data_IF_121185681653
#
_entry.id   IF_121185681653
#
_cell.length_a   1.000
_cell.length_b   1.000
_cell.length_c   1.000
_cell.angle_alpha   90.00
_cell.angle_beta   90.00
_cell.angle_gamma   90.00
#
_symmetry.space_group_name_H-M   'P 1'
#
loop_
_entity.id
_entity.type
_entity.pdbx_description
1 polymer ?
#
# COMPACT_ATOMS: atom_id res chain seq x y z
N UNK A 1 17.69 53.91 79.09
CA UNK A 1 17.67 52.52 79.45
C UNK A 1 16.30 52.19 78.53
N UNK A 2 16.77 51.69 77.13
CA UNK A 2 15.54 51.80 76.64
C UNK A 2 16.01 50.37 76.04
N UNK A 3 14.99 49.28 76.42
CA UNK A 3 15.13 47.47 76.22
C UNK A 3 14.27 47.29 75.31
N UNK A 4 14.85 46.64 74.36
CA UNK A 4 14.42 45.74 73.14
C UNK A 4 13.65 44.78 73.22
N UNK A 5 12.55 44.77 72.47
CA UNK A 5 11.38 44.31 72.96
C UNK A 5 11.41 42.46 72.16
N UNK A 6 12.51 42.11 72.75
CA UNK A 6 12.45 40.86 71.67
C UNK A 6 11.00 39.61 71.28
N UNK A 7 10.01 40.31 71.98
CA UNK A 7 8.77 39.06 71.72
C UNK A 7 8.00 39.51 70.54
N UNK A 8 8.08 40.32 69.56
CA UNK A 8 7.75 40.29 68.27
C UNK A 8 8.28 39.47 67.27
N UNK A 9 9.46 39.10 67.28
CA UNK A 9 10.44 38.16 66.41
C UNK A 9 10.09 36.74 66.34
N UNK A 10 9.56 36.32 67.79
CA UNK A 10 9.07 34.78 67.69
C UNK A 10 7.69 33.94 66.62
N UNK A 11 6.95 35.01 66.84
CA UNK A 11 5.47 35.12 66.61
C UNK A 11 5.56 34.91 64.96
N UNK A 12 6.34 35.72 64.47
CA UNK A 12 6.98 35.34 62.41
C UNK A 12 7.44 34.03 61.88
N UNK A 13 7.87 33.45 63.21
CA UNK A 13 8.53 32.07 62.43
C UNK A 13 7.78 30.49 62.96
N UNK A 14 6.53 31.13 63.79
CA UNK A 14 5.75 30.00 63.77
C UNK A 14 4.85 29.92 62.84
N UNK A 15 4.41 31.26 61.42
CA UNK A 15 3.61 31.75 61.08
C UNK A 15 4.11 31.10 59.40
N UNK A 16 5.72 31.19 59.63
CA UNK A 16 6.52 30.69 58.23
C UNK A 16 5.97 29.47 58.10
N UNK A 17 6.34 28.76 58.98
CA UNK A 17 6.43 26.87 59.33
C UNK A 17 4.87 26.49 58.34
N UNK A 18 3.65 27.36 59.08
CA UNK A 18 2.64 26.50 58.95
C UNK A 18 2.41 27.07 57.36
N UNK A 19 2.82 28.10 56.41
CA UNK A 19 2.99 27.89 55.01
C UNK A 19 3.56 27.08 54.37
N UNK A 20 4.81 26.62 54.90
CA UNK A 20 5.82 25.72 54.40
C UNK A 20 5.28 24.28 54.21
N UNK A 21 4.51 24.04 55.19
CA UNK A 21 4.39 22.97 55.39
C UNK A 21 3.02 22.61 54.21
N UNK A 22 1.73 24.12 54.49
CA UNK A 22 0.65 23.40 53.23
C UNK A 22 1.26 23.17 52.13
N UNK A 23 2.54 24.23 51.44
CA UNK A 23 2.94 24.19 50.31
C UNK A 23 3.61 22.72 50.06
N UNK A 24 4.37 21.82 50.95
CA UNK A 24 4.94 20.92 50.52
C UNK A 24 3.22 19.59 50.67
N UNK A 25 2.62 19.74 51.37
CA UNK A 25 1.38 19.31 51.49
C UNK A 25 0.74 19.04 50.11
N UNK A 26 0.91 20.29 49.61
CA UNK A 26 -0.16 20.48 48.18
C UNK A 26 0.97 19.90 46.99
N UNK A 27 1.88 19.99 47.07
CA UNK A 27 2.91 19.45 46.13
C UNK A 27 2.87 17.63 45.99
N UNK A 28 2.96 17.21 47.48
CA UNK A 28 2.45 15.18 47.50
C UNK A 28 1.25 15.38 47.06
N UNK A 29 -0.08 16.11 46.85
CA UNK A 29 -1.34 15.85 46.53
C UNK A 29 -1.27 16.22 44.81
N UNK A 30 0.03 16.54 44.32
CA UNK A 30 -0.46 16.93 42.81
C UNK A 30 0.30 16.20 42.29
N UNK A 31 1.53 15.64 42.61
CA UNK A 31 1.99 14.31 42.24
C UNK A 31 1.40 12.96 42.64
N UNK A 32 0.77 12.73 43.14
CA UNK A 32 -0.37 11.17 43.76
C UNK A 32 -1.35 11.66 43.04
N UNK A 33 -1.66 12.77 42.20
CA UNK A 33 -2.92 13.14 41.54
C UNK A 33 -2.36 12.63 40.01
N UNK A 34 -1.09 13.10 39.88
CA UNK A 34 -0.20 12.89 38.54
C UNK A 34 -0.13 11.34 38.32
N UNK A 35 0.72 10.95 39.16
CA UNK A 35 0.36 9.59 39.21
C UNK A 35 -0.33 8.64 39.05
N UNK A 36 -1.51 9.14 39.70
CA UNK A 36 -3.26 8.76 39.70
C UNK A 36 -3.51 8.26 37.91
N UNK A 37 -3.54 9.96 37.93
CA UNK A 37 -3.72 10.19 35.75
C UNK A 37 -2.81 9.58 34.95
N UNK A 38 -1.16 9.35 35.48
CA UNK A 38 -0.65 8.60 34.40
C UNK A 38 -1.08 7.26 34.43
N UNK A 39 -1.07 6.78 35.39
CA UNK A 39 -1.72 5.16 35.69
C UNK A 39 -3.12 4.88 35.14
N UNK A 40 -3.80 6.01 34.94
CA UNK A 40 -5.21 5.82 34.34
C UNK A 40 -4.58 5.95 32.81
N UNK A 41 -4.04 6.43 32.13
CA UNK A 41 -4.08 6.93 31.06
C UNK A 41 -3.35 5.26 30.48
N UNK A 42 -2.29 4.53 31.21
CA UNK A 42 -1.64 3.43 30.96
C UNK A 42 -2.65 2.10 30.76
N UNK A 43 -3.40 2.39 31.31
CA UNK A 43 -4.69 1.19 31.75
C UNK A 43 -5.48 1.46 30.34
N UNK A 44 -5.48 2.89 30.02
CA UNK A 44 -6.63 3.57 29.06
C UNK A 44 -5.77 2.73 27.63
N UNK A 45 -4.59 2.97 27.31
CA UNK A 45 -3.82 2.69 26.23
C UNK A 45 -3.45 0.89 26.26
N UNK A 46 -3.25 0.33 27.54
CA UNK A 46 -3.37 -1.10 27.29
C UNK A 46 -4.79 -2.09 27.02
N UNK A 47 -6.40 -1.13 27.45
CA UNK A 47 -6.80 -1.28 27.32
C UNK A 47 -7.18 -1.37 25.63
N UNK A 48 -6.74 -0.41 25.39
CA UNK A 48 -7.71 -0.04 23.80
C UNK A 48 -6.41 -0.75 22.52
N UNK A 49 -5.07 -1.29 22.99
CA UNK A 49 -4.61 -2.29 22.49
C UNK A 49 -4.66 -3.37 22.18
N UNK A 50 -5.27 -4.33 23.51
CA UNK A 50 -5.72 -5.20 23.78
C UNK A 50 -7.51 -5.41 22.97
N UNK A 51 -8.24 -4.50 23.05
CA UNK A 51 -9.55 -4.42 22.35
C UNK A 51 -9.28 -4.42 20.52
N UNK A 52 -7.84 -3.59 19.95
CA UNK A 52 -7.31 -3.60 18.60
C UNK A 52 -6.67 -4.86 18.62
N UNK A 53 -6.12 -5.66 19.16
CA UNK A 53 -5.74 -7.13 19.27
C UNK A 53 -6.92 -8.11 18.74
N UNK A 54 -7.85 -8.10 19.61
CA UNK A 54 -9.15 -8.68 19.59
C UNK A 54 -9.87 -8.47 18.12
N UNK A 55 -10.25 -7.46 17.80
CA UNK A 55 -10.45 -6.89 16.58
C UNK A 55 -9.77 -7.29 15.06
N UNK A 56 -8.58 -7.42 15.43
CA UNK A 56 -8.07 -7.91 13.83
C UNK A 56 -8.07 -9.62 14.20
N UNK A 57 -7.28 -10.09 15.17
CA UNK A 57 -8.12 -11.36 15.21
C UNK A 57 -9.33 -12.49 14.96
N UNK A 58 -10.42 -10.96 15.27
CA UNK A 58 -11.93 -11.18 15.09
C UNK A 58 -12.09 -11.22 13.10
N UNK A 59 -11.21 -10.01 12.96
CA UNK A 59 -11.30 -10.05 11.10
C UNK A 59 -10.63 -11.09 10.49
N UNK A 60 -9.35 -11.64 11.17
CA UNK A 60 -8.73 -12.50 10.65
C UNK A 60 -9.29 -13.61 10.46
N UNK A 61 -10.61 -14.18 11.64
CA UNK A 61 -11.15 -15.28 11.68
C UNK A 61 -11.74 -15.27 10.55
N UNK A 62 -12.99 -14.11 10.37
CA UNK A 62 -13.56 -14.12 9.91
C UNK A 62 -13.14 -14.20 7.73
N UNK A 63 -12.06 -13.43 7.61
CA UNK A 63 -11.17 -13.75 6.59
C UNK A 63 -11.17 -14.92 6.25
N UNK A 64 -10.93 -16.02 6.97
CA UNK A 64 -10.28 -17.29 7.40
C UNK A 64 -11.43 -18.44 6.92
N UNK A 65 -12.43 -17.67 7.29
CA UNK A 65 -13.68 -18.32 6.92
C UNK A 65 -14.41 -18.21 6.01
N UNK A 66 -14.59 -17.01 5.35
CA UNK A 66 -14.59 -16.61 4.10
C UNK A 66 -13.74 -17.18 2.90
N UNK A 67 -12.39 -17.51 3.38
CA UNK A 67 -11.99 -17.84 2.00
C UNK A 67 -12.32 -19.76 2.11
N UNK A 68 -12.00 -20.47 3.17
CA UNK A 68 -12.60 -21.62 3.53
C UNK A 68 -13.88 -21.46 2.76
N UNK A 69 -15.03 -21.12 2.99
CA UNK A 69 -16.42 -20.71 1.84
C UNK A 69 -16.20 -20.95 0.34
N UNK A 70 -15.05 -19.78 0.17
CA UNK A 70 -14.63 -19.50 -1.30
C UNK A 70 -13.90 -20.84 -2.07
N UNK A 71 -12.90 -21.00 -1.43
CA UNK A 71 -12.42 -22.37 -1.92
C UNK A 71 -13.21 -24.10 -1.63
N UNK A 72 -14.06 -23.87 -1.18
CA UNK A 72 -15.35 -24.45 -0.98
C UNK A 72 -16.02 -24.87 -2.05
N UNK A 73 -16.41 -23.31 -2.61
CA UNK A 73 -17.03 -23.17 -3.65
C UNK A 73 -16.54 -23.53 -4.97
N UNK A 74 -15.20 -23.67 -5.24
CA UNK A 74 -14.19 -23.73 -6.28
C UNK A 74 -14.43 -24.90 -6.38
N UNK A 75 -14.14 -25.89 -4.90
CA UNK A 75 -14.52 -27.25 -5.20
C UNK A 75 -15.21 -28.13 -5.50
N UNK A 76 -16.60 -27.23 -5.58
CA UNK A 76 -17.25 -27.90 -5.88
C UNK A 76 -17.63 -27.43 -7.30
N UNK A 77 -17.28 -26.74 -7.80
CA UNK A 77 -17.35 -25.95 -9.42
C UNK A 77 -17.97 -25.05 -9.53
N UNK A 78 -18.70 -24.61 -8.24
CA UNK A 78 -19.27 -23.11 -8.55
C UNK A 78 -18.69 -21.84 -8.95
N UNK A 79 -19.86 -21.18 -9.49
CA UNK A 79 -18.93 -19.43 -9.44
C UNK A 79 -18.48 -19.07 -8.58
N UNK A 80 -17.41 -17.86 -8.89
CA UNK A 80 -16.67 -17.27 -7.55
C UNK A 80 -17.18 -16.02 -7.59
N UNK A 81 -17.50 -14.77 -6.72
CA UNK A 81 -17.60 -13.67 -7.47
C UNK A 81 -16.20 -12.83 -7.02
N UNK A 82 -16.61 -11.54 -8.02
CA UNK A 82 -15.62 -10.81 -7.60
C UNK A 82 -15.32 -10.80 -6.03
N UNK A 83 -15.71 -10.46 -4.68
CA UNK A 83 -15.35 -10.33 -3.95
C UNK A 83 -14.69 -11.07 -3.34
N UNK A 84 -15.20 -12.45 -3.46
CA UNK A 84 -14.21 -13.70 -3.14
C UNK A 84 -12.79 -14.32 -4.31
N UNK A 85 -13.23 -13.40 -5.12
CA UNK A 85 -11.47 -13.20 -6.22
C UNK A 85 -10.92 -12.28 -5.57
N UNK A 86 -10.95 -10.79 -4.51
CA UNK A 86 -10.28 -9.97 -4.30
C UNK A 86 -9.85 -10.67 -3.22
N UNK A 87 -10.45 -11.25 -2.50
CA UNK A 87 -10.15 -12.17 -1.33
C UNK A 87 -8.77 -13.07 -1.25
N UNK A 88 -9.12 -13.71 -2.48
CA UNK A 88 -8.10 -14.75 -3.14
C UNK A 88 -6.71 -13.73 -3.44
N UNK A 89 -7.00 -12.62 -4.20
CA UNK A 89 -5.74 -12.14 -4.61
C UNK A 89 -5.53 -11.54 -3.48
N UNK A 90 -5.67 -11.00 -2.34
CA UNK A 90 -5.02 -10.65 -0.64
C UNK A 90 -4.15 -12.00 -0.28
N UNK A 91 -4.69 -13.58 -0.82
CA UNK A 91 -4.25 -14.55 0.25
C UNK A 91 -3.35 -15.29 -1.03
N UNK A 92 -2.23 -14.93 -1.57
CA UNK A 92 -1.77 -15.91 -2.76
C UNK A 92 -1.12 -17.12 -2.62
N UNK A 93 -0.76 -17.52 -1.10
CA UNK A 93 -0.36 -18.33 -0.56
C UNK A 93 -1.43 -19.15 -0.91
N UNK A 94 -2.64 -19.44 -1.72
CA UNK A 94 -3.67 -20.39 -1.79
C UNK A 94 -4.00 -20.74 -3.32
N UNK A 95 -3.07 -19.80 -3.88
CA UNK A 95 -2.83 -19.62 -5.86
C UNK A 95 -2.28 -21.05 -6.21
N UNK A 96 -1.03 -22.23 -5.66
CA UNK A 96 -1.13 -23.25 -6.13
C UNK A 96 -2.06 -23.98 -6.00
N UNK A 97 -3.02 -24.35 -4.59
CA UNK A 97 -3.68 -25.24 -4.48
C UNK A 97 -4.42 -25.48 -5.92
N UNK A 98 -4.97 -23.94 -6.73
CA UNK A 98 -5.62 -24.27 -7.51
C UNK A 98 -4.67 -23.82 -9.38
N UNK A 99 -3.45 -24.69 -9.26
CA UNK A 99 -2.79 -24.78 -9.84
C UNK A 99 -2.96 -26.45 -10.16
N UNK A 100 -2.89 -27.11 -11.43
CA UNK A 100 -2.89 -28.42 -11.60
C UNK A 100 -1.51 -28.86 -11.51
N UNK A 101 -0.64 -28.23 -11.99
CA UNK A 101 0.55 -28.43 -11.60
C UNK A 101 1.15 -28.37 -10.18
N UNK A 102 0.86 -28.12 -9.82
CA UNK A 102 1.16 -28.25 -8.08
C UNK A 102 1.06 -29.44 -7.71
N UNK A 103 0.10 -30.65 -8.11
CA UNK A 103 0.24 -31.97 -7.80
C UNK A 103 1.53 -32.42 -7.91
N UNK A 104 2.71 -32.35 -9.24
CA UNK A 104 3.71 -33.03 -8.83
C UNK A 104 4.54 -32.35 -8.03
N UNK A 105 4.36 -30.94 -7.55
CA UNK A 105 5.27 -30.15 -6.76
C UNK A 105 5.19 -30.44 -5.11
N UNK A 106 3.82 -30.94 -5.12
CA UNK A 106 3.20 -31.46 -3.79
C UNK A 106 4.15 -32.99 -3.47
N UNK A 107 4.24 -33.67 -4.72
CA UNK A 107 5.15 -34.82 -4.67
C UNK A 107 6.53 -34.49 -4.26
N UNK A 108 6.87 -33.83 -5.03
CA UNK A 108 8.38 -33.59 -5.42
C UNK A 108 9.16 -33.00 -3.76
N UNK A 109 7.86 -32.29 -2.77
CA UNK A 109 8.58 -31.66 -1.83
C UNK A 109 8.21 -32.23 -1.11
N UNK A 110 7.56 -33.20 -0.93
CA UNK A 110 7.06 -34.61 0.07
C UNK A 110 8.53 -35.70 0.06
N UNK A 111 8.83 -35.78 -1.13
CA UNK A 111 10.41 -36.59 -1.24
C UNK A 111 11.65 -35.84 -1.13
N UNK A 112 11.56 -34.50 -1.13
CA UNK A 112 12.51 -33.77 -0.60
C UNK A 112 12.67 -33.20 1.16
N UNK A 113 11.16 -33.71 1.56
CA UNK A 113 11.23 -34.03 3.02
C UNK A 113 11.66 -35.17 3.59
N UNK A 114 11.28 -35.89 3.32
CA UNK A 114 11.58 -37.13 3.67
C UNK A 114 12.93 -37.75 3.67
N UNK A 115 13.63 -37.93 5.10
CA UNK A 115 14.80 -38.78 4.51
C UNK A 115 15.32 -40.09 4.25
N UNK A 116 14.12 -40.09 3.87
CA UNK A 116 14.32 -41.77 3.42
C UNK A 116 14.21 -41.88 1.94
N UNK A 117 14.41 -40.49 1.26
CA UNK A 117 14.15 -40.53 0.09
C UNK A 117 15.89 -39.82 -0.26
N UNK A 118 16.23 -40.11 -2.13
CA UNK A 118 17.34 -39.82 -2.29
C UNK A 118 17.43 -38.47 -2.98
N UNK A 119 16.30 -37.85 -2.65
CA UNK A 119 15.94 -36.32 -3.63
C UNK A 119 17.01 -35.63 -3.28
N UNK A 120 17.60 -34.64 -3.96
CA UNK A 120 18.49 -33.51 -3.52
C UNK A 120 17.41 -32.27 -3.59
N UNK A 121 17.42 -32.01 -2.76
CA UNK A 121 16.72 -30.30 -1.98
C UNK A 121 17.03 -29.35 -3.18
N UNK A 122 18.56 -29.24 -3.52
CA UNK A 122 18.85 -28.27 -4.80
C UNK A 122 18.70 -28.76 -5.79
N UNK A 123 17.94 -29.83 -6.33
CA UNK A 123 17.96 -29.76 -7.94
C UNK A 123 17.10 -28.96 -8.14
N UNK A 124 16.91 -28.59 -9.72
CA UNK A 124 16.40 -27.46 -10.05
C UNK A 124 14.55 -27.89 -10.19
N UNK A 125 14.38 -29.45 -9.94
CA UNK A 125 12.82 -29.42 -9.68
C UNK A 125 12.47 -29.16 -7.97
N UNK A 126 13.45 -29.83 -7.23
CA UNK A 126 13.07 -29.46 -5.99
C UNK A 126 13.03 -27.96 -5.84
N UNK A 127 13.80 -27.56 -6.48
CA UNK A 127 13.78 -25.56 -6.23
C UNK A 127 12.49 -25.13 -6.97
N UNK A 128 12.35 -25.62 -7.91
CA UNK A 128 10.44 -24.67 -8.55
C UNK A 128 9.47 -25.59 -8.04
N UNK A 129 9.44 -26.80 -6.94
CA UNK A 129 8.49 -27.25 -6.35
C UNK A 129 8.37 -26.27 -5.12
N UNK A 130 9.51 -26.04 -4.35
CA UNK A 130 9.47 -25.04 -3.27
C UNK A 130 9.26 -23.90 -4.04
N UNK A 131 9.96 -23.24 -4.32
CA UNK A 131 9.01 -22.17 -5.11
C UNK A 131 7.75 -21.50 -5.54
N UNK A 132 6.70 -22.84 -5.96
CA UNK A 132 5.65 -23.32 -5.90
C UNK A 132 4.83 -23.23 -4.62
N UNK A 133 5.33 -23.71 -3.89
CA UNK A 133 4.54 -24.40 -2.73
C UNK A 133 4.90 -22.95 -1.47
N UNK A 134 5.95 -22.51 -1.59
CA UNK A 134 6.43 -21.13 -0.27
C UNK A 134 6.60 -19.90 -1.20
N UNK A 135 6.53 -19.88 -2.02
CA UNK A 135 6.81 -18.72 -3.16
C UNK A 135 6.41 -17.69 -2.19
N UNK A 136 4.83 -17.30 -1.86
CA UNK A 136 4.01 -16.44 -1.32
C UNK A 136 4.24 -15.92 -0.08
N UNK A 137 5.15 -17.54 0.63
CA UNK A 137 5.64 -16.71 2.15
C UNK A 137 6.78 -16.00 2.23
N UNK A 138 7.63 -16.28 1.14
CA UNK A 138 9.15 -15.88 0.80
C UNK A 138 8.93 -14.51 0.15
N UNK A 139 7.82 -14.28 -0.41
CA UNK A 139 7.57 -12.69 -0.97
C UNK A 139 6.76 -12.18 -0.36
N UNK A 140 6.89 -12.37 0.91
CA UNK A 140 6.37 -11.27 2.01
C UNK A 140 7.18 -10.30 2.16
N UNK A 141 7.08 -9.07 2.24
CA UNK A 141 7.67 -7.85 2.73
C UNK A 141 8.58 -7.44 1.55
N UNK A 142 9.21 -6.07 2.02
CA UNK A 142 9.65 -5.88 0.61
C UNK A 142 11.17 -6.16 0.32
N UNK A 143 11.66 -5.24 -0.65
CA UNK A 143 12.88 -5.60 -1.28
C UNK A 143 12.94 -6.74 -2.48
N UNK A 144 11.71 -6.58 -3.40
CA UNK A 144 11.34 -7.00 -4.44
C UNK A 144 10.99 -8.59 -4.87
N UNK A 145 11.47 -9.59 -6.09
CA UNK A 145 10.59 -10.31 -6.03
C UNK A 145 11.94 -11.11 -5.41
N UNK A 146 11.56 -12.53 -4.88
CA UNK A 146 12.59 -13.57 -3.86
C UNK A 146 12.14 -14.66 -4.55
N UNK A 147 13.33 -15.75 -4.66
CA UNK A 147 12.97 -17.41 -4.91
C UNK A 147 13.64 -17.74 -4.32
N UNK A 148 13.66 -18.76 -3.71
CA UNK A 148 14.39 -19.89 -3.19
C UNK A 148 15.44 -20.54 -4.36
N UNK A 149 16.63 -20.42 -4.35
CA UNK A 149 17.80 -20.91 -4.81
C UNK A 149 18.58 -22.22 -4.73
N UNK A 150 18.77 -22.46 -2.82
CA UNK A 150 19.00 -23.17 -2.36
C UNK A 150 18.59 -23.33 -0.78
N UNK A 151 18.61 -24.93 -0.05
CA UNK A 151 18.18 -25.36 0.86
C UNK A 151 19.41 -25.80 1.74
N UNK A 152 19.08 -25.39 2.91
CA UNK A 152 20.37 -26.02 3.86
C UNK A 152 20.15 -26.02 5.43
N UNK A 153 20.25 -27.59 5.70
CA UNK A 153 19.77 -27.95 7.19
C UNK A 153 20.26 -26.60 7.76
N UNK A 154 19.58 -26.94 9.17
CA UNK A 154 19.92 -26.05 10.51
C UNK A 154 20.94 -26.15 11.18
N UNK A 155 21.13 -25.23 11.87
CA UNK A 155 22.42 -25.71 13.43
C UNK A 155 21.83 -26.55 13.99
N UNK A 156 20.51 -26.78 14.45
CA UNK A 156 19.69 -27.53 15.77
C UNK A 156 19.18 -28.91 14.11
N UNK A 157 19.64 -29.10 13.51
CA UNK A 157 19.43 -29.95 12.71
C UNK A 157 17.72 -30.98 12.43
N UNK A 158 16.77 -29.88 13.10
CA UNK A 158 15.20 -30.06 12.87
C UNK A 158 14.98 -29.17 11.94
N UNK A 159 15.35 -28.30 11.55
CA UNK A 159 15.11 -26.96 10.63
C UNK A 159 15.60 -26.73 9.26
N UNK A 160 15.42 -26.35 8.93
CA UNK A 160 16.80 -25.50 7.54
C UNK A 160 16.42 -23.98 7.14
N UNK A 161 17.85 -23.81 6.47
CA UNK A 161 17.79 -22.36 6.23
C UNK A 161 17.40 -22.44 4.46
N UNK A 162 16.89 -21.14 4.17
CA UNK A 162 16.56 -21.37 2.90
C UNK A 162 17.60 -19.60 2.33
N UNK A 163 18.45 -20.22 1.19
CA UNK A 163 19.09 -19.57 0.17
C UNK A 163 18.05 -18.88 -0.87
N UNK A 164 17.96 -17.33 -1.08
CA UNK A 164 16.91 -16.79 -1.95
C UNK A 164 17.97 -16.21 -2.86
N UNK A 165 17.40 -15.90 -4.27
CA UNK A 165 17.61 -15.01 -5.22
C UNK A 165 16.59 -13.78 -4.76
N UNK A 166 17.45 -12.57 -4.76
CA UNK A 166 16.21 -11.52 -4.93
C UNK A 166 16.60 -10.63 -6.04
N UNK A 167 15.63 -10.13 -6.97
CA UNK A 167 15.39 -9.33 -7.89
C UNK A 167 14.98 -8.08 -7.09
N UNK A 168 15.82 -7.32 -7.10
CA UNK A 168 15.61 -6.20 -6.23
C UNK A 168 14.93 -4.77 -7.38
N UNK A 169 14.47 -4.05 -7.59
CA UNK A 169 13.54 -2.97 -7.97
C UNK A 169 14.68 -2.19 -8.90
N UNK A 170 15.81 -2.46 -9.05
CA UNK A 170 16.96 -1.78 -9.67
C UNK A 170 16.77 -2.63 -11.29
N UNK A 171 16.35 -4.09 -10.63
CA UNK A 171 16.68 -4.81 -11.45
C UNK A 171 18.32 -5.70 -11.22
N UNK A 172 18.74 -5.44 -10.66
CA UNK A 172 19.92 -6.28 -9.60
C UNK A 172 19.61 -7.61 -8.90
N UNK A 173 20.35 -8.53 -9.28
CA UNK A 173 20.38 -9.69 -8.31
C UNK A 173 20.76 -10.09 -7.70
N UNK A 174 21.38 -10.73 -6.82
CA UNK A 174 22.10 -10.90 -5.06
C UNK A 174 21.34 -11.82 -4.74
N UNK A 175 21.92 -13.11 -4.21
CA UNK A 175 21.66 -14.29 -2.89
C UNK A 175 21.65 -13.74 -1.85
N UNK A 176 21.04 -13.74 -0.87
CA UNK A 176 20.91 -13.42 0.63
C UNK A 176 20.16 -14.71 1.41
N UNK A 177 20.75 -15.76 2.44
CA UNK A 177 19.74 -15.89 3.83
C UNK A 177 18.22 -15.55 3.63
N UNK A 178 17.35 -16.25 4.05
CA UNK A 178 16.42 -15.85 4.47
C UNK A 178 16.52 -15.63 5.87
N UNK A 179 15.76 -14.20 6.16
CA UNK A 179 16.16 -13.66 7.84
C UNK A 179 14.70 -13.60 8.23
N UNK A 180 14.90 -13.38 9.70
CA UNK A 180 13.67 -12.63 10.72
C UNK A 180 13.25 -11.67 10.41
N UNK A 181 14.01 -10.62 10.16
CA UNK A 181 13.50 -9.20 10.02
C UNK A 181 13.29 -9.19 8.94
N UNK A 182 13.88 -9.69 8.18
CA UNK A 182 13.05 -9.06 6.22
C UNK A 182 13.92 -7.58 6.00
N UNK A 183 14.89 -7.44 6.89
CA UNK A 183 15.42 -6.04 6.31
C UNK A 183 16.51 -6.11 5.93
N UNK A 184 16.62 -4.95 4.96
CA UNK A 184 17.67 -5.24 3.78
C UNK A 184 18.86 -3.97 5.07
N UNK A 185 18.46 -3.40 5.70
CA UNK A 185 19.44 -2.37 6.09
C UNK A 185 20.14 -2.61 7.63
N UNK A 186 19.27 -3.88 8.41
CA UNK A 186 19.80 -3.85 9.65
C UNK A 186 20.85 -5.28 9.80
N UNK A 187 21.82 -4.94 10.22
CA UNK A 187 23.32 -5.89 10.23
C UNK A 187 23.00 -6.89 11.41
N UNK A 188 21.77 -7.28 11.92
CA UNK A 188 21.57 -7.95 13.18
C UNK A 188 20.25 -8.80 12.51
N UNK A 189 20.20 -8.85 11.50
CA UNK A 189 19.06 -9.98 10.89
C UNK A 189 19.72 -11.45 11.20
N UNK A 190 19.30 -12.18 11.88
CA UNK A 190 19.29 -13.48 11.90
C UNK A 190 19.08 -14.46 11.11
N UNK A 191 19.31 -15.03 10.60
CA UNK A 191 18.63 -16.63 9.54
C UNK A 191 17.70 -16.96 10.08
N UNK A 192 16.51 -17.28 9.68
CA UNK A 192 15.70 -17.93 9.42
C UNK A 192 15.56 -18.93 9.26
N UNK A 193 15.77 -19.82 10.55
CA UNK A 193 15.47 -21.73 10.55
C UNK A 193 13.77 -22.10 10.41
N UNK A 194 13.53 -22.57 9.64
CA UNK A 194 12.03 -23.22 8.95
C UNK A 194 12.26 -24.58 9.46
N UNK A 195 11.45 -25.02 11.16
CA UNK A 195 11.57 -26.29 11.22
C UNK A 195 10.79 -27.37 9.97
N UNK A 196 11.66 -28.42 9.91
CA UNK A 196 11.15 -29.16 8.94
C UNK A 196 9.83 -29.58 9.14
N UNK A 197 8.82 -29.11 10.40
CA UNK A 197 7.72 -29.98 10.73
C UNK A 197 6.23 -28.70 10.20
N UNK A 198 6.80 -27.71 9.69
CA UNK A 198 6.21 -26.56 9.32
C UNK A 198 5.98 -26.56 8.12
N UNK A 199 7.16 -27.16 7.19
CA UNK A 199 6.75 -27.37 5.94
C UNK A 199 6.28 -28.65 5.44
N UNK A 200 6.16 -29.92 6.03
CA UNK A 200 5.53 -30.88 5.95
C UNK A 200 3.79 -30.61 6.69
N UNK A 201 3.97 -29.58 7.12
CA UNK A 201 2.53 -29.53 7.81
C UNK A 201 1.71 -28.46 6.61
N UNK A 202 2.70 -27.46 5.84
CA UNK A 202 2.23 -26.46 5.18
C UNK A 202 1.77 -28.05 3.25
N UNK A 203 2.78 -28.77 3.13
CA UNK A 203 2.34 -29.61 2.47
C UNK A 203 1.52 -30.57 2.23
N UNK A 204 0.91 -31.40 3.60
CA UNK A 204 0.00 -31.75 3.94
C UNK A 204 -1.25 -31.17 3.54
N UNK A 205 -1.23 -29.90 3.72
CA UNK A 205 -2.56 -28.74 4.21
C UNK A 205 -2.94 -28.06 2.53
N UNK A 206 -1.79 -28.29 1.86
CA UNK A 206 -1.88 -27.86 0.32
C UNK A 206 -2.28 -29.59 -0.34
N UNK A 207 -1.84 -30.39 -0.27
CA UNK A 207 -2.63 -31.84 -0.33
C UNK A 207 -4.08 -32.29 0.13
N UNK A 208 -4.44 -31.56 0.93
CA UNK A 208 -6.12 -31.76 1.28
C UNK A 208 -6.74 -30.55 0.68
N UNK A 209 -6.52 -29.79 -0.23
CA UNK A 209 -6.49 -28.49 -0.50
C UNK A 209 -7.24 -29.25 -2.06
N UNK A 210 -5.85 -29.53 -2.62
CA UNK A 210 -5.68 -30.36 -4.22
C UNK A 210 -7.09 -31.26 -3.95
N UNK A 211 -6.81 -32.58 -2.93
CA UNK A 211 -7.58 -33.51 -2.98
C UNK A 211 -9.30 -32.82 -2.86
N UNK A 212 -9.98 -32.10 -2.48
CA UNK A 212 -11.15 -31.20 -2.65
C UNK A 212 -11.33 -30.91 -4.33
N UNK A 213 -10.48 -30.15 -4.79
CA UNK A 213 -10.58 -29.48 -6.07
C UNK A 213 -10.18 -30.69 -7.91
N UNK A 214 -9.94 -31.84 -7.61
CA UNK A 214 -9.61 -33.06 -8.32
C UNK A 214 -10.49 -33.44 -9.01
N UNK A 215 -12.11 -33.13 -8.69
CA UNK A 215 -13.32 -33.47 -9.77
C UNK A 215 -13.12 -32.15 -11.17
N UNK A 216 -13.51 -33.23 -12.19
CA UNK A 216 -13.37 -32.49 -13.58
C UNK A 216 -14.25 -30.96 -13.61
N UNK A 217 -15.18 -30.49 -13.00
CA UNK A 217 -15.56 -28.98 -12.56
C UNK A 217 -14.99 -28.56 -11.67
N UNK A 218 -14.46 -28.70 -10.58
CA UNK A 218 -13.46 -27.69 -9.74
C UNK A 218 -12.42 -27.77 -10.17
N UNK A 219 -11.58 -28.74 -10.83
CA UNK A 219 -10.40 -28.01 -11.86
C UNK A 219 -10.57 -26.99 -13.20
N UNK A 220 -11.92 -27.30 -13.54
CA UNK A 220 -12.34 -26.00 -14.60
C UNK A 220 -12.24 -24.80 -13.68
N UNK A 221 -12.87 -24.62 -12.84
CA UNK A 221 -13.23 -23.53 -12.25
C UNK A 221 -12.18 -22.81 -11.46
N UNK A 222 -11.14 -24.04 -10.59
CA UNK A 222 -9.72 -23.75 -10.53
C UNK A 222 -9.14 -22.73 -11.02
N UNK A 223 -8.81 -23.05 -12.67
CA UNK A 223 -8.15 -22.87 -13.54
C UNK A 223 -8.65 -21.52 -13.90
N UNK A 224 -9.95 -21.16 -14.04
CA UNK A 224 -10.64 -20.16 -14.34
C UNK A 224 -10.00 -18.83 -13.60
N UNK A 225 -10.31 -19.64 -12.08
CA UNK A 225 -10.34 -18.45 -11.38
C UNK A 225 -8.35 -17.96 -11.47
N UNK A 226 -7.83 -18.83 -11.40
CA UNK A 226 -6.39 -19.14 -10.90
C UNK A 226 -5.94 -17.69 -12.05
N UNK A 227 -6.70 -17.88 -13.79
CA UNK A 227 -6.26 -17.23 -14.94
C UNK A 227 -6.80 -15.65 -14.46
N UNK A 228 -7.65 -14.89 -13.91
CA UNK A 228 -8.49 -14.08 -13.38
C UNK A 228 -7.29 -14.25 -12.53
N UNK A 229 -7.06 -14.40 -11.45
CA UNK A 229 -6.05 -14.22 -10.46
C UNK A 229 -4.72 -13.62 -10.76
N UNK A 230 -4.08 -14.16 -11.73
CA UNK A 230 -2.72 -13.76 -12.31
C UNK A 230 -2.30 -12.77 -13.44
N UNK A 231 -3.86 -12.33 -13.56
CA UNK A 231 -3.87 -10.99 -14.79
C UNK A 231 -4.17 -11.39 -16.00
N UNK A 232 -4.04 -12.60 -15.93
CA UNK A 232 -4.49 -13.36 -17.89
C UNK A 232 -6.00 -13.14 -17.52
N UNK A 233 -6.16 -12.02 -18.33
CA UNK A 233 -7.22 -11.56 -18.99
C UNK A 233 -7.50 -12.65 -19.75
N UNK A 234 -8.57 -12.93 -18.57
CA UNK A 234 -9.05 -14.12 -19.54
C UNK A 234 -10.74 -13.16 -20.23
N UNK A 235 -10.27 -12.42 -20.99
CA UNK A 235 -10.46 -11.80 -21.92
C UNK A 235 -10.51 -12.55 -23.31
N UNK A 236 -11.15 -13.55 -23.29
CA UNK A 236 -11.57 -14.46 -24.56
C UNK A 236 -12.10 -13.84 -25.45
N UNK A 237 -11.51 -12.67 -26.10
CA UNK A 237 -11.69 -12.03 -27.30
C UNK A 237 -12.58 -12.87 -28.43
N UNK A 238 -13.53 -13.49 -28.84
CA UNK A 238 -14.23 -13.56 -29.89
C UNK A 238 -14.24 -13.09 -31.38
N UNK A 239 -13.55 -13.44 -32.89
CA UNK A 239 -14.27 -12.31 -33.76
C UNK A 239 -15.23 -12.75 -34.48
N UNK A 240 -16.24 -11.90 -34.20
CA UNK A 240 -17.46 -12.00 -34.83
C UNK A 240 -17.46 -10.67 -35.83
N UNK A 241 -17.96 -11.65 -36.84
CA UNK A 241 -18.51 -11.11 -37.75
C UNK A 241 -19.99 -9.82 -38.02
N UNK A 242 -19.99 -8.80 -37.49
CA UNK A 242 -21.10 -7.77 -37.11
C UNK A 242 -21.96 -6.94 -38.57
N UNK A 243 -23.07 -7.42 -38.73
CA UNK A 243 -23.95 -6.94 -39.65
C UNK A 243 -23.35 -5.30 -40.26
N UNK A 244 -22.95 -4.38 -39.11
CA UNK A 244 -23.15 -2.61 -39.31
C UNK A 244 -21.57 -2.39 -39.12
N UNK A 245 -20.73 -3.25 -38.53
CA UNK A 245 -19.33 -3.29 -37.69
C UNK A 245 -18.45 -3.47 -38.73
N UNK A 246 -18.46 -4.50 -39.21
CA UNK A 246 -17.31 -5.52 -39.78
C UNK A 246 -16.84 -6.64 -39.39
N UNK A 247 -15.66 -6.97 -38.77
CA UNK A 247 -14.65 -7.24 -37.68
C UNK A 247 -14.94 -7.02 -36.31
N UNK A 248 -15.58 -7.71 -35.24
CA UNK A 248 -15.46 -7.15 -34.25
C UNK A 248 -14.86 -8.32 -33.29
N UNK A 249 -14.17 -7.35 -31.87
CA UNK A 249 -13.64 -8.56 -30.92
C UNK A 249 -14.98 -8.44 -30.09
N UNK A 250 -15.66 -9.74 -30.42
CA UNK A 250 -16.30 -9.78 -28.51
C UNK A 250 -15.46 -10.22 -27.28
N UNK A 251 -15.86 -9.55 -26.34
CA UNK A 251 -15.30 -10.36 -25.32
C UNK A 251 -16.63 -11.46 -24.95
N UNK A 252 -16.43 -12.89 -25.56
CA UNK A 252 -17.17 -14.18 -24.56
C UNK A 252 -17.62 -13.81 -23.46
N UNK A 253 -17.02 -13.48 -22.63
CA UNK A 253 -17.90 -13.01 -20.42
C UNK A 253 -18.66 -11.79 -20.54
N UNK A 254 -17.64 -10.88 -20.83
CA UNK A 254 -18.44 -9.47 -20.58
C UNK A 254 -19.68 -8.91 -21.78
N UNK A 255 -19.38 -9.69 -23.20
CA UNK A 255 -20.06 -8.94 -24.32
C UNK A 255 -20.17 -7.98 -24.85
N UNK A 256 -18.82 -7.35 -24.28
CA UNK A 256 -18.03 -6.19 -24.61
C UNK A 256 -17.90 -5.84 -26.17
N UNK A 257 -18.08 -4.98 -26.64
CA UNK A 257 -17.73 -5.59 -28.26
C UNK A 257 -16.77 -4.31 -28.67
N UNK A 258 -15.63 -4.93 -28.87
CA UNK A 258 -13.73 -3.80 -29.84
C UNK A 258 -13.83 -3.71 -30.62
N UNK A 259 -14.54 -2.65 -32.15
CA UNK A 259 -14.43 -2.87 -33.00
C UNK A 259 -12.77 -2.97 -33.54
N UNK A 260 -12.71 -4.03 -34.26
CA UNK A 260 -11.33 -4.12 -35.12
C UNK A 260 -11.20 -2.98 -36.00
N UNK A 261 -10.33 -1.97 -35.58
CA UNK A 261 -10.13 -1.03 -36.67
C UNK A 261 -9.96 -1.90 -38.13
N UNK A 262 -10.70 -1.59 -39.11
CA UNK A 262 -10.16 -2.55 -40.43
C UNK A 262 -8.97 -1.31 -40.59
N UNK A 263 -7.98 -2.16 -40.27
CA UNK A 263 -6.31 -1.31 -40.96
C UNK A 263 -5.40 -1.77 -39.82
N UNK A 264 -5.98 -2.48 -39.09
CA UNK A 264 -4.67 -3.05 -37.63
C UNK A 264 -4.43 -4.37 -38.16
N UNK A 265 -3.57 -4.58 -39.13
CA UNK A 265 -3.88 -6.22 -39.69
C UNK A 265 -4.41 -6.49 -40.76
N UNK A 266 -4.73 -6.33 -41.43
CA UNK A 266 -5.77 -6.86 -43.13
C UNK A 266 -4.52 -7.32 -43.55
N UNK A 267 -4.57 -8.79 -44.21
CA UNK A 267 -3.06 -9.27 -45.01
C UNK A 267 -3.12 -8.38 -46.41
N UNK A 268 -3.80 -7.08 -46.35
CA UNK A 268 -3.62 -6.49 -47.32
C UNK A 268 -2.70 -5.03 -46.58
N UNK A 269 -2.41 -5.53 -46.08
CA UNK A 269 -1.57 -4.27 -45.32
C UNK A 269 -0.04 -4.85 -45.37
N UNK A 270 0.16 -5.69 -45.64
CA UNK A 270 1.68 -6.45 -45.75
C UNK A 270 2.20 -6.35 -47.24
N UNK A 271 1.69 -5.63 -48.25
CA UNK A 271 2.11 -5.18 -49.60
C UNK A 271 2.45 -3.82 -49.78
N UNK A 272 3.89 -3.50 -48.97
CA UNK A 272 5.06 -2.76 -49.74
C UNK A 272 4.96 -0.88 -48.75
N UNK A 273 5.68 -0.36 -48.52
CA UNK A 273 5.37 1.14 -48.35
C UNK A 273 6.23 1.57 -47.16
N UNK A 274 7.38 1.31 -47.30
CA UNK A 274 8.83 2.15 -46.21
C UNK A 274 8.29 3.11 -46.68
N UNK A 275 7.26 4.32 -46.81
CA UNK A 275 7.44 5.72 -46.97
C UNK A 275 6.39 6.46 -46.11
N UNK A 276 7.17 7.54 -45.45
CA UNK A 276 6.22 8.37 -44.50
C UNK A 276 6.34 7.97 -42.75
N UNK A 277 6.74 7.69 -42.04
CA UNK A 277 7.22 7.28 -40.77
C UNK A 277 7.34 9.30 -40.42
N UNK A 278 7.51 10.01 -41.30
CA UNK A 278 7.89 11.42 -41.49
C UNK A 278 6.79 12.11 -41.23
N UNK A 279 5.51 11.57 -41.49
CA UNK A 279 3.93 12.34 -41.64
C UNK A 279 3.01 11.78 -40.73
N UNK A 280 3.23 10.99 -39.70
CA UNK A 280 2.89 11.19 -38.24
C UNK A 280 2.42 12.33 -37.66
N UNK A 281 1.31 12.73 -37.39
CA UNK A 281 1.23 13.97 -36.57
C UNK A 281 1.83 13.99 -35.08
N UNK A 282 2.91 15.06 -34.89
CA UNK A 282 3.43 15.19 -33.43
C UNK A 282 2.29 15.53 -32.37
N UNK A 283 2.95 15.11 -31.16
CA UNK A 283 1.75 15.66 -29.96
C UNK A 283 1.14 17.06 -30.40
N UNK A 284 2.64 17.82 -30.49
CA UNK A 284 2.30 19.25 -30.52
C UNK A 284 0.92 19.70 -31.56
N UNK A 285 1.40 18.95 -33.05
CA UNK A 285 0.32 19.06 -33.81
C UNK A 285 -1.11 18.64 -33.64
N UNK A 286 -1.43 17.68 -32.87
CA UNK A 286 -2.35 17.00 -32.20
C UNK A 286 -3.49 17.66 -31.27
N UNK A 287 -2.58 18.52 -30.45
CA UNK A 287 -2.65 19.70 -29.23
C UNK A 287 -3.52 20.97 -29.76
N UNK A 288 -2.65 21.48 -31.54
CA UNK A 288 -3.13 22.57 -32.02
C UNK A 288 -4.26 22.31 -32.66
N UNK A 289 -4.93 20.83 -33.35
CA UNK A 289 -5.86 20.55 -34.02
C UNK A 289 -6.85 20.67 -33.05
N UNK A 290 -6.82 20.04 -31.67
CA UNK A 290 -7.60 20.09 -30.23
C UNK A 290 -8.20 21.42 -30.10
N UNK A 291 -7.36 22.21 -30.17
CA UNK A 291 -7.50 23.64 -29.78
C UNK A 291 -8.40 24.28 -30.94
N UNK A 292 -7.96 23.94 -32.26
CA UNK A 292 -8.82 24.90 -33.22
C UNK A 292 -10.21 23.82 -33.25
N UNK A 293 -10.43 22.58 -33.36
CA UNK A 293 -11.11 22.03 -33.55
C UNK A 293 -12.44 21.95 -32.24
N UNK A 294 -12.11 22.69 -30.95
CA UNK A 294 -12.83 23.06 -29.87
C UNK A 294 -13.17 24.65 -29.74
N UNK A 295 -12.66 25.46 -30.77
CA UNK A 295 -12.80 26.78 -30.82
C UNK A 295 -12.11 27.54 -29.88
N UNK A 296 -11.33 26.56 -28.70
CA UNK A 296 -10.34 27.32 -28.36
C UNK A 296 -9.04 28.23 -28.82
N UNK A 297 -8.60 27.91 -30.28
CA UNK A 297 -7.96 29.27 -30.93
C UNK A 297 -8.64 28.72 -32.28
N UNK A 298 -8.35 30.40 -33.03
CA UNK A 298 -9.58 30.79 -34.25
C UNK A 298 -8.84 30.13 -35.10
N UNK A 299 -7.44 29.34 -35.04
CA UNK A 299 -6.64 29.06 -36.30
C UNK A 299 -5.46 27.82 -35.68
N UNK A 300 -4.98 27.15 -36.40
CA UNK A 300 -3.34 26.49 -36.04
C UNK A 300 -2.41 27.36 -35.80
N UNK A 301 -2.36 28.54 -36.67
CA UNK A 301 -1.38 29.63 -36.39
C UNK A 301 -1.52 30.32 -34.48
N UNK A 302 -2.89 30.90 -34.55
CA UNK A 302 -3.30 30.89 -33.08
C UNK A 302 -2.62 29.95 -32.27
N UNK A 303 -3.16 28.63 -32.23
CA UNK A 303 -3.27 27.74 -31.62
C UNK A 303 -1.55 27.34 -31.08
N UNK A 304 -0.97 27.57 -31.97
CA UNK A 304 0.57 27.24 -32.31
C UNK A 304 1.41 28.53 -31.50
N UNK A 305 0.88 29.78 -31.44
CA UNK A 305 1.47 30.91 -30.53
C UNK A 305 0.79 30.72 -29.34
N UNK A 306 -0.10 30.15 -28.50
CA UNK A 306 -1.05 29.96 -27.66
C UNK A 306 -0.13 29.24 -27.11
N UNK A 307 0.49 27.92 -27.52
CA UNK A 307 1.29 26.73 -26.96
C UNK A 307 2.66 27.34 -26.94
N UNK A 308 3.10 28.26 -27.75
CA UNK A 308 4.89 28.70 -27.64
C UNK A 308 4.98 29.07 -26.56
N UNK A 309 3.60 30.77 -26.16
CA UNK A 309 3.76 31.76 -25.28
C UNK A 309 3.67 31.02 -23.93
N UNK A 310 3.04 30.03 -23.99
CA UNK A 310 3.17 28.96 -22.92
C UNK A 310 4.21 28.31 -22.43
N UNK A 311 5.64 27.98 -23.46
CA UNK A 311 6.47 26.98 -23.36
C UNK A 311 7.66 27.92 -22.63
N UNK A 312 7.51 28.91 -22.35
CA UNK A 312 9.00 29.70 -22.24
C UNK A 312 9.24 29.63 -20.73
N UNK A 313 8.31 28.75 -19.52
CA UNK A 313 8.72 29.08 -18.44
C UNK A 313 7.80 27.42 -17.98
N UNK A 314 8.37 26.55 -17.44
CA UNK A 314 7.23 25.57 -16.74
C UNK A 314 5.82 26.01 -16.15
N UNK A 315 5.33 27.23 -16.21
CA UNK A 315 4.38 27.00 -15.88
C UNK A 315 3.03 26.84 -16.54
N UNK A 316 3.01 26.26 -18.08
CA UNK A 316 1.68 25.47 -18.15
C UNK A 316 2.03 23.84 -17.66
N UNK A 317 3.01 23.22 -17.85
CA UNK A 317 2.94 21.97 -16.89
C UNK A 317 2.65 21.99 -15.80
N UNK A 318 2.98 22.66 -14.90
CA UNK A 318 2.90 23.17 -13.55
C UNK A 318 1.09 23.42 -13.22
N UNK A 319 0.53 23.96 -13.96
CA UNK A 319 -0.94 24.30 -13.61
C UNK A 319 -1.89 23.37 -14.75
N UNK A 320 -1.15 22.43 -14.87
CA UNK A 320 -2.04 21.31 -15.43
C UNK A 320 -1.96 20.30 -13.86
N UNK A 321 -0.70 19.85 -13.99
CA UNK A 321 -0.21 19.47 -12.64
C UNK A 321 -1.48 19.83 -11.45
N UNK A 322 -1.59 21.28 -11.64
CA UNK A 322 -2.51 22.19 -10.57
C UNK A 322 -3.81 21.78 -10.63
N UNK A 323 -4.48 21.57 -12.02
CA UNK A 323 -5.79 21.35 -12.37
C UNK A 323 -6.22 20.26 -11.90
N UNK A 324 -5.45 19.04 -12.17
CA UNK A 324 -5.48 17.57 -12.19
C UNK A 324 -5.27 17.34 -9.77
N UNK A 325 -4.76 18.26 -9.59
CA UNK A 325 -4.86 17.69 -8.22
C UNK A 325 -6.00 18.71 -7.39
N UNK A 326 -6.54 19.48 -7.72
CA UNK A 326 -7.72 20.10 -7.56
C UNK A 326 -9.26 19.11 -8.18
N UNK A 327 -9.23 18.75 -9.19
CA UNK A 327 -9.95 17.66 -9.83
C UNK A 327 -10.24 16.44 -8.80
N UNK A 328 -8.84 15.75 -8.31
CA UNK A 328 -9.09 14.95 -7.69
C UNK A 328 -9.55 15.31 -6.38
N UNK A 329 -9.27 16.16 -5.94
CA UNK A 329 -9.64 16.45 -4.79
C UNK A 329 -11.54 16.96 -5.05
N UNK A 330 -11.47 17.36 -5.72
CA UNK A 330 -13.14 17.49 -6.12
C UNK A 330 -13.64 16.10 -6.09
N UNK A 331 -13.20 15.35 -6.84
CA UNK A 331 -14.20 13.89 -6.98
C UNK A 331 -13.78 13.84 -5.42
N UNK A 332 -13.13 13.45 -4.13
CA UNK A 332 -12.70 12.66 -3.10
C UNK A 332 -13.83 13.73 -2.64
N UNK A 333 -14.26 14.53 -2.53
CA UNK A 333 -15.22 15.41 -1.99
C UNK A 333 -16.36 15.04 -2.08
N UNK A 334 -17.10 14.47 -3.38
CA UNK A 334 -18.00 14.21 -4.06
C UNK A 334 -18.29 12.95 -3.49
N UNK A 335 -17.13 11.75 -3.73
CA UNK A 335 -17.51 10.69 -3.29
C UNK A 335 -17.88 10.50 -1.47
N UNK A 336 -17.28 11.65 -0.44
CA UNK A 336 -17.93 11.64 0.95
C UNK A 336 -19.37 12.51 0.74
N UNK A 337 -19.60 13.32 -0.02
CA UNK A 337 -21.00 13.85 -0.27
C UNK A 337 -21.98 12.57 -0.67
N UNK A 338 -21.65 12.21 -1.20
CA UNK A 338 -22.28 10.58 -1.96
C UNK A 338 -22.25 9.81 -0.80
N UNK A 339 -21.64 9.43 0.43
CA UNK A 339 -21.51 8.46 0.97
C UNK A 339 -20.59 7.19 0.56
N UNK A 340 -20.09 7.20 -0.46
CA UNK A 340 -19.32 5.98 -1.03
C UNK A 340 -17.79 5.66 -0.11
N UNK A 341 -17.86 6.61 1.44
CA UNK A 341 -16.51 6.12 2.01
C UNK A 341 -17.03 5.09 2.92
N UNK A 342 -15.92 4.29 3.56
CA UNK A 342 -15.90 3.56 4.39
C UNK A 342 -16.92 3.63 6.06
N UNK A 343 -17.14 5.08 6.47
CA UNK A 343 -17.12 5.88 7.33
C UNK A 343 -18.46 6.42 6.83
N UNK A 344 -19.37 6.58 7.63
CA UNK A 344 -21.24 8.00 7.40
C UNK A 344 -20.88 9.05 8.05
N UNK A 345 -20.66 10.02 7.47
CA UNK A 345 -19.80 11.45 7.50
C UNK A 345 -20.97 12.05 8.10
N UNK A 346 -20.94 12.51 9.27
CA UNK A 346 -21.95 13.69 10.11
C UNK A 346 -22.38 14.75 9.49
N UNK A 347 -23.23 15.17 9.57
CA UNK A 347 -24.13 16.64 8.87
C UNK A 347 -23.19 17.51 8.78
N UNK A 348 -22.42 17.81 10.01
CA UNK A 348 -21.14 18.93 10.13
C UNK A 348 -20.38 18.70 8.89
N UNK A 349 -19.84 17.31 8.70
CA UNK A 349 -18.80 17.15 8.16
C UNK A 349 -18.97 17.07 6.26
N UNK A 350 -20.52 17.22 6.53
CA UNK A 350 -21.47 16.86 4.96
C UNK A 350 -21.21 18.30 4.29
N UNK A 351 -21.91 19.30 5.43
CA UNK A 351 -22.01 20.95 5.22
C UNK A 351 -20.47 21.31 4.92
N UNK A 352 -19.42 21.28 5.60
CA UNK A 352 -17.85 21.45 5.33
C UNK A 352 -17.77 21.21 3.84
N UNK A 353 -18.04 19.68 3.27
CA UNK A 353 -17.33 19.41 2.41
C UNK A 353 -17.96 19.81 1.26
N UNK A 354 -18.95 20.07 1.20
CA UNK A 354 -19.96 21.04 0.59
C UNK A 354 -19.50 22.62 0.07
N UNK A 355 -19.30 23.05 1.24
CA UNK A 355 -18.70 24.66 1.01
C UNK A 355 -17.22 24.21 0.31
N UNK A 356 -16.69 23.20 0.66
CA UNK A 356 -15.02 23.19 0.45
C UNK A 356 -15.24 22.82 -1.45
N UNK A 357 -15.88 21.88 -1.57
CA UNK A 357 -16.38 21.10 -3.05
C UNK A 357 -16.28 22.37 -3.52
N UNK A 358 -17.71 23.74 -3.20
CA UNK A 358 -17.73 25.01 -4.15
C UNK A 358 -16.43 25.54 -4.11
N UNK A 359 -15.09 25.89 -3.67
CA UNK A 359 -14.44 26.98 -3.20
C UNK A 359 -13.35 26.13 -4.24
N UNK A 360 -13.26 24.48 -4.69
CA UNK A 360 -12.22 23.97 -5.36
C UNK A 360 -12.40 24.39 -6.87
N UNK A 361 -13.74 24.57 -6.60
CA UNK A 361 -14.67 24.26 -8.41
C UNK A 361 -14.36 25.59 -9.05
N UNK A 362 -14.28 26.75 -7.69
CA UNK A 362 -14.04 27.87 -8.10
C UNK A 362 -12.81 28.35 -8.37
N UNK A 363 -11.48 27.49 -7.76
CA UNK A 363 -10.29 27.66 -7.87
C UNK A 363 -10.21 26.96 -9.46
N UNK A 364 -10.49 25.89 -9.55
CA UNK A 364 -10.51 25.00 -11.31
C UNK A 364 -10.56 26.19 -12.07
N UNK A 365 -11.87 27.05 -12.08
CA UNK A 365 -12.18 27.76 -13.21
C UNK A 365 -10.98 28.78 -13.20
N UNK A 366 -10.70 29.20 -12.12
CA UNK A 366 -9.65 30.64 -12.05
C UNK A 366 -8.37 29.87 -12.28
N UNK A 367 -8.11 28.88 -12.46
CA UNK A 367 -6.66 28.45 -12.94
C UNK A 367 -6.77 27.98 -14.41
N UNK A 368 -7.86 27.27 -14.63
CA UNK A 368 -8.19 27.20 -16.38
C UNK A 368 -8.27 28.47 -16.75
N UNK A 369 -8.59 29.59 -16.53
CA UNK A 369 -8.76 30.84 -17.30
C UNK A 369 -7.50 31.61 -17.30
N UNK A 370 -6.81 31.56 -15.90
CA UNK A 370 -5.42 31.85 -16.18
C UNK A 370 -4.81 31.19 -16.89
N UNK A 371 -4.38 29.65 -16.89
CA UNK A 371 -3.76 29.03 -17.91
C UNK A 371 -3.95 29.34 -19.50
N UNK A 372 -5.35 28.78 -19.75
CA UNK A 372 -5.68 28.73 -21.07
C UNK A 372 -6.33 30.52 -21.51
N UNK A 373 -5.86 31.20 -20.78
CA UNK A 373 -6.55 32.62 -21.48
C UNK A 373 -7.71 32.71 -21.53
N UNK A 374 -8.76 31.84 -21.05
CA UNK A 374 -10.05 31.96 -21.44
C UNK A 374 -10.65 33.14 -20.22
N UNK A 375 -11.06 34.47 -21.11
CA UNK A 375 -11.76 35.74 -20.47
C UNK A 375 -13.49 35.26 -20.42
N UNK A 376 -14.08 34.33 -19.23
CA UNK A 376 -15.68 34.05 -19.57
C UNK A 376 -15.79 35.53 -19.33
N UNK A 377 -15.64 36.12 -18.89
CA UNK A 377 -16.09 37.47 -18.01
C UNK A 377 -16.77 38.20 -19.09
N UNK A 378 -17.47 37.97 -20.41
CA UNK A 378 -18.14 38.39 -21.55
C UNK A 378 -19.52 38.08 -21.87
N UNK A 379 -20.47 37.84 -20.66
CA UNK A 379 -21.70 36.98 -20.78
C UNK A 379 -22.63 37.38 -20.23
N UNK A 380 -23.00 38.86 -19.26
CA UNK A 380 -23.85 39.04 -18.88
C UNK A 380 -24.34 40.71 -19.27
N UNK A 381 -25.00 40.96 -19.88
CA UNK A 381 -25.88 42.43 -19.62
C UNK A 381 -25.17 43.63 -19.64
N UNK A 382 -24.93 44.33 -20.54
CA UNK A 382 -25.20 45.96 -20.33
C UNK A 382 -26.35 46.56 -20.16
N UNK A 383 -26.45 46.81 -18.44
CA UNK A 383 -27.54 47.81 -18.41
C UNK A 383 -26.86 48.80 -17.61
N UNK A 384 -26.70 50.36 -18.01
CA UNK A 384 -25.95 51.27 -17.13
C UNK A 384 -26.40 51.63 -15.88
N UNK A 385 -25.64 52.15 -15.31
CA UNK A 385 -25.69 53.26 -14.84
C UNK A 385 -24.10 54.57 -14.60
N UNK A 386 -24.39 55.51 -14.81
CA UNK A 386 -23.35 57.08 -14.98
C UNK A 386 -22.47 57.21 -13.30
N UNK A 387 -21.52 57.22 -13.86
CA UNK A 387 -20.21 58.23 -12.88
C UNK A 387 -20.63 58.93 -12.36
N UNK A 388 -20.12 58.50 -10.78
CA UNK A 388 -19.61 59.71 -10.19
C UNK A 388 -17.97 59.77 -9.58
N UNK A 389 -17.23 60.89 -10.36
CA UNK A 389 -16.04 61.11 -9.25
C UNK A 389 -16.09 61.59 -8.14
N UNK A 390 -14.95 61.10 -6.81
CA UNK A 390 -13.87 62.02 -6.88
C UNK A 390 -12.83 61.50 -5.91
N UNK A 391 -11.36 61.75 -5.86
CA UNK A 391 -11.07 62.18 -4.87
C UNK A 391 -10.65 61.52 -3.61
N UNK A 392 -9.45 61.11 -2.94
CA UNK A 392 -9.12 61.44 -2.00
C UNK A 392 -7.95 60.40 -1.24
N UNK A 393 -6.40 60.88 -1.02
CA UNK A 393 -5.66 61.40 -0.76
C UNK A 393 -5.20 60.17 0.25
N UNK A 394 -3.23 60.24 0.56
CA UNK A 394 -2.80 59.78 0.84
C UNK A 394 -2.62 59.32 2.58
N UNK A 395 -1.91 58.18 2.71
CA UNK A 395 -1.53 57.93 3.85
C UNK A 395 -0.28 56.95 4.00
N UNK A 396 0.39 57.54 4.47
CA UNK A 396 2.43 57.22 4.66
C UNK A 396 1.99 55.92 5.51
N UNK A 397 3.04 55.14 5.94
CA UNK A 397 4.06 54.74 7.39
C UNK A 397 3.89 53.74 7.80
N UNK A 398 4.92 52.91 8.20
CA UNK A 398 5.61 52.14 8.81
C UNK A 398 5.61 50.53 8.86
N UNK A 399 6.35 49.59 8.65
CA UNK A 399 7.79 50.08 10.33
C UNK A 399 7.95 48.70 10.45
N UNK A 400 9.06 48.23 10.56
CA UNK A 400 9.67 46.82 10.41
C UNK A 400 9.25 46.00 11.68
N UNK A 401 9.30 44.36 11.46
CA UNK A 401 9.79 43.80 12.51
C UNK A 401 11.22 43.00 12.34
N UNK A 402 11.95 42.64 11.86
CA UNK A 402 12.99 41.13 12.23
C UNK A 402 12.85 40.53 13.78
N UNK A 403 12.79 39.09 13.59
CA UNK A 403 12.49 38.32 14.65
C UNK A 403 13.26 36.73 14.09
N UNK A 404 14.68 36.96 14.04
CA UNK A 404 15.32 35.72 13.96
C UNK A 404 15.21 35.12 15.23
N UNK A 405 14.71 33.49 15.52
CA UNK A 405 14.58 32.62 17.08
C UNK A 405 15.35 31.68 16.80
N UNK A 406 16.25 31.74 17.17
CA UNK A 406 17.22 30.29 17.56
C UNK A 406 16.66 29.56 18.58
N UNK A 407 16.88 28.08 18.22
CA UNK A 407 16.63 27.32 18.77
C UNK A 407 18.26 25.92 19.24
N UNK A 408 18.40 25.88 19.89
CA UNK A 408 19.64 24.72 20.44
C UNK A 408 19.48 23.84 20.68
N UNK A 409 20.14 22.91 20.13
CA UNK A 409 20.50 21.23 21.21
C UNK A 409 20.23 20.71 21.84
N UNK A 410 19.38 19.91 21.94
CA UNK A 410 18.95 18.86 23.11
C UNK A 410 19.96 17.62 23.48
N UNK A 411 20.84 17.53 24.45
CA UNK A 411 21.50 16.65 24.69
C UNK A 411 20.83 15.19 25.63
N UNK A 412 21.41 13.91 24.43
CA UNK A 412 20.92 12.75 24.79
C UNK A 412 22.12 12.34 25.76
N UNK A 413 20.67 11.79 27.12
CA UNK A 413 21.63 11.12 28.43
C UNK A 413 21.13 9.61 27.82
N UNK A 414 22.75 8.63 27.91
CA UNK A 414 22.65 7.17 28.20
C UNK A 414 22.50 6.95 29.51
N UNK A 415 21.80 5.89 29.57
CA UNK A 415 21.25 5.17 30.82
C UNK A 415 21.52 3.62 30.27
N UNK A 416 22.73 3.46 30.80
CA UNK A 416 23.28 1.55 30.62
C UNK A 416 22.05 1.40 31.51
N UNK A 417 21.82 0.18 31.66
CA UNK A 417 21.33 -1.13 32.47
C UNK A 417 21.75 -2.43 32.36
N UNK A 418 21.89 -2.47 33.39
CA UNK A 418 22.97 -3.80 33.69
C UNK A 418 22.32 -5.21 33.60
N UNK A 419 23.04 -5.75 32.58
CA UNK A 419 22.66 -7.83 32.41
C UNK A 419 22.10 -8.16 33.79
N UNK A 420 21.37 -9.11 33.64
CA UNK A 420 21.05 -10.23 35.28
C UNK A 420 21.83 -11.60 34.30
N UNK A 421 22.71 -12.62 35.15
CA UNK A 421 23.03 -13.35 34.16
C UNK A 421 21.75 -14.51 34.90
N UNK A 422 21.22 -15.06 33.32
CA UNK A 422 20.09 -16.31 33.16
C UNK A 422 20.83 -17.67 33.95
N UNK A 423 20.04 -18.80 34.12
CA UNK A 423 20.19 -19.93 35.18
C UNK A 423 20.84 -20.53 33.49
N UNK A 424 21.83 -21.79 34.35
CA UNK A 424 22.66 -22.63 33.59
C UNK A 424 21.39 -23.34 32.83
N UNK A 425 21.70 -24.63 31.79
CA UNK A 425 21.17 -25.04 31.15
C UNK A 425 21.48 -26.38 31.80
N UNK A 426 20.02 -27.35 31.73
CA UNK A 426 19.70 -28.52 32.15
C UNK A 426 20.23 -29.71 30.95
N UNK A 427 20.93 -30.27 31.15
CA UNK A 427 21.35 -31.85 30.32
C UNK A 427 20.37 -32.96 30.69
N UNK A 428 20.14 -33.65 29.48
CA UNK A 428 19.42 -34.71 29.08
C UNK A 428 18.13 -34.14 28.48
N UNK A 429 17.88 -34.46 27.41
CA UNK A 429 16.70 -34.77 26.41
C UNK A 429 17.02 -36.03 25.67
N UNK A 430 16.87 -36.91 25.91
CA UNK A 430 17.11 -37.85 24.81
C UNK A 430 17.03 -37.72 23.21
N UNK A 431 17.94 -37.31 22.23
CA UNK A 431 18.16 -37.14 20.94
C UNK A 431 17.14 -38.32 20.38
N UNK A 432 16.46 -37.28 19.76
CA UNK A 432 15.78 -37.98 18.52
C UNK A 432 16.37 -38.84 17.07
N UNK A 433 16.22 -39.49 17.22
CA UNK A 433 17.10 -41.00 15.89
C UNK A 433 16.78 -40.48 14.67
N UNK A 434 15.80 -39.98 14.26
CA UNK A 434 15.17 -39.40 12.89
C UNK A 434 15.79 -38.45 12.59
N UNK A 435 16.03 -37.17 13.19
CA UNK A 435 16.32 -35.72 12.76
C UNK A 435 18.21 -36.04 12.12
N UNK A 436 18.88 -36.43 12.98
CA UNK A 436 20.28 -37.51 12.72
C UNK A 436 20.68 -38.08 11.63
N UNK A 437 19.16 -38.65 11.41
CA UNK A 437 19.41 -39.44 9.88
C UNK A 437 19.33 -38.66 8.33
N UNK A 438 18.12 -37.45 8.93
CA UNK A 438 18.25 -36.71 7.50
C UNK A 438 19.85 -36.26 7.43
N UNK A 439 20.70 -35.43 8.36
CA UNK A 439 21.27 -34.77 7.89
C UNK A 439 22.62 -35.82 7.23
N UNK A 440 23.22 -36.68 7.99
CA UNK A 440 23.88 -37.78 7.59
C UNK A 440 23.67 -38.26 6.19
N UNK A 441 23.00 -37.59 5.60
CA UNK A 441 22.78 -37.73 3.72
C UNK A 441 22.66 -37.06 2.92
N UNK A 442 23.10 -36.16 3.40
CA UNK A 442 23.45 -34.08 2.30
C UNK A 442 24.58 -33.80 2.70
N UNK A 443 25.55 -34.82 4.00
CA UNK A 443 26.82 -34.71 3.98
C UNK A 443 27.63 -35.87 4.17
#
# INVERSE_FOLDING_TARGET
MAGLDTRGLASGFAQGFGLMSQHQQQQKQNERADQQMEMQAERFDMQKEQYEGQKQEAARAQEMEALQFTLGKISSGMDVDESEIELLRKNPKYWPALDPDTDASIEQAQQVIDPNTEVDANDPKSLAALNQMFGAEINKGDGGQKRVVGMYPGTDGESVMLELEVLGEDGSRYNAPMTRGRSNTEDDDTVMQIPVERMVEQTQGMRMLRNTMQGPEAQRQAASVLGILRGDSNESWELEEHPRLGAIQRNTKTGEIKPIRPGAGSPHDKSGGSENYWNRPTATQKDIEYMVTNGLAPDREAAWEMLRQGSGDNSYSRSEDRIDALRNRAEDLTATINGEGATIPSEEELEQAQEELRSVQSMIRDTENRTYGIDMSNGSDQQGSTSQRRSGTEGRGNGGNSSEGNREAESKRNGERGLRPGPKPEEDRDINTDADAILNKYF
#
